data_IF_285648243547
#
_entry.id   IF_285648243547
#
_cell.length_a   1.000
_cell.length_b   1.000
_cell.length_c   1.000
_cell.angle_alpha   90.00
_cell.angle_beta   90.00
_cell.angle_gamma   90.00
#
_symmetry.space_group_name_H-M   'P 1'
#
loop_
_entity.id
_entity.type
_entity.pdbx_description
1 polymer ?
#
# COMPACT_ATOMS: atom_id res chain seq x y z
N UNK A 1 -8.61 0.66 13.20
CA UNK A 1 -7.67 -0.12 13.31
C UNK A 1 -6.44 0.64 13.18
N UNK A 2 -6.10 1.73 12.76
CA UNK A 2 -5.06 2.88 12.22
C UNK A 2 -5.29 3.93 13.38
N UNK A 3 -3.96 4.63 13.89
CA UNK A 3 -3.87 6.00 14.72
C UNK A 3 -2.61 6.29 14.34
N UNK A 4 -2.67 7.66 13.88
CA UNK A 4 -1.44 8.84 14.18
C UNK A 4 -2.18 10.03 14.86
N UNK A 5 -0.86 10.50 15.92
CA UNK A 5 -1.19 11.80 16.36
C UNK A 5 -0.01 12.02 16.15
N UNK A 6 0.22 13.35 15.66
CA UNK A 6 0.94 14.61 15.23
C UNK A 6 2.64 13.79 14.82
N UNK A 7 2.34 12.54 14.15
CA UNK A 7 3.24 11.78 13.59
C UNK A 7 4.27 12.89 12.37
N UNK A 8 5.99 12.27 13.29
CA UNK A 8 6.49 13.16 12.41
C UNK A 8 7.78 12.61 12.02
N UNK A 9 8.62 12.52 10.78
CA UNK A 9 9.94 12.09 10.31
C UNK A 9 10.52 12.91 9.67
N UNK A 10 11.89 12.97 9.95
CA UNK A 10 13.00 13.78 9.73
C UNK A 10 14.43 13.09 9.22
N UNK A 11 14.58 13.40 8.53
CA UNK A 11 16.27 12.54 7.71
C UNK A 11 17.01 13.90 7.58
N UNK A 12 18.09 13.99 8.74
CA UNK A 12 18.68 15.30 8.97
C UNK A 12 17.80 16.48 9.09
N UNK A 13 17.82 17.96 7.76
CA UNK A 13 17.62 18.86 7.31
C UNK A 13 16.17 18.40 6.85
N UNK A 14 15.74 17.51 5.86
CA UNK A 14 14.37 17.43 5.47
C UNK A 14 13.61 16.81 5.89
N UNK A 15 12.37 17.43 5.97
CA UNK A 15 11.61 16.32 6.87
C UNK A 15 10.53 16.14 5.37
N UNK A 16 10.59 14.48 6.19
CA UNK A 16 9.62 13.68 5.00
C UNK A 16 8.07 13.42 5.68
N UNK A 17 7.86 13.73 6.50
CA UNK A 17 6.39 13.46 7.32
C UNK A 17 6.46 14.94 8.48
N UNK A 18 5.19 15.40 8.20
CA UNK A 18 4.82 16.94 9.60
C UNK A 18 3.76 16.43 9.77
N UNK A 19 3.80 16.40 11.05
CA UNK A 19 2.14 16.51 11.45
C UNK A 19 1.11 15.82 11.14
N UNK A 20 1.70 14.42 10.97
CA UNK A 20 0.14 13.43 10.34
C UNK A 20 -0.53 12.64 11.36
N UNK A 21 -1.17 13.48 11.27
CA UNK A 21 -3.23 12.80 12.06
C UNK A 21 -3.78 12.21 11.70
N UNK A 22 -4.23 11.27 11.45
CA UNK A 22 -5.41 10.38 10.76
C UNK A 22 -5.87 8.94 11.73
N UNK A 23 -7.31 8.79 10.98
CA UNK A 23 -7.29 7.25 11.61
C UNK A 23 -8.07 6.50 10.83
N UNK A 24 -8.27 5.44 10.80
CA UNK A 24 -8.70 4.70 9.83
C UNK A 24 -9.29 3.57 10.97
N UNK A 25 -10.71 3.13 10.17
CA UNK A 25 -11.51 2.67 10.82
C UNK A 25 -11.62 0.89 10.42
N UNK A 26 -11.88 0.11 11.31
CA UNK A 26 -11.76 -1.32 10.82
C UNK A 26 -13.04 -1.56 9.64
N UNK A 27 -12.90 -2.47 8.54
CA UNK A 27 -13.43 -2.32 7.48
C UNK A 27 -13.16 -1.37 6.43
N UNK A 28 -12.42 0.02 7.07
CA UNK A 28 -12.03 0.57 5.88
C UNK A 28 -10.95 0.36 4.76
N UNK A 29 -10.71 1.07 3.68
CA UNK A 29 -10.21 0.92 2.67
C UNK A 29 -9.46 2.03 2.83
N UNK A 30 -8.41 2.77 3.33
CA UNK A 30 -7.98 4.08 2.99
C UNK A 30 -7.32 4.07 1.79
N UNK A 31 -7.20 5.43 0.76
CA UNK A 31 -6.80 5.84 0.06
C UNK A 31 -5.58 6.19 0.72
N UNK A 32 -4.12 6.39 0.32
CA UNK A 32 -2.96 7.31 0.81
C UNK A 32 -1.99 7.22 -0.32
N UNK A 33 -2.53 8.91 -1.13
CA UNK A 33 -2.33 9.65 -2.48
C UNK A 33 -1.49 10.55 -1.85
N UNK A 34 -0.44 10.76 -2.95
CA UNK A 34 0.67 11.90 -2.80
C UNK A 34 1.62 11.66 -3.91
N UNK A 35 1.84 12.80 -4.62
CA UNK A 35 3.39 13.06 -6.01
C UNK A 35 4.34 11.77 -4.83
N UNK A 36 5.70 11.57 -6.36
CA UNK A 36 6.77 11.19 -5.26
C UNK A 36 7.66 12.08 -4.78
N UNK A 37 8.40 11.39 -3.44
CA UNK A 37 8.43 12.03 -2.34
C UNK A 37 7.81 12.92 -1.30
N UNK A 38 6.34 12.56 -1.69
CA UNK A 38 5.44 13.29 -0.45
C UNK A 38 5.22 12.84 0.79
N UNK A 39 6.14 11.74 0.97
CA UNK A 39 6.60 10.95 2.10
C UNK A 39 5.35 9.55 2.24
N UNK A 40 5.05 8.93 1.53
CA UNK A 40 3.89 8.07 1.54
C UNK A 40 4.63 6.69 2.10
N UNK A 41 5.94 6.48 1.50
CA UNK A 41 6.56 5.09 1.78
C UNK A 41 7.12 5.36 3.13
N UNK A 42 7.54 6.55 3.49
CA UNK A 42 8.19 6.92 4.65
C UNK A 42 6.86 6.81 5.83
N UNK A 43 5.69 7.29 5.67
CA UNK A 43 4.20 6.93 6.55
C UNK A 43 4.47 5.47 6.56
N UNK A 44 4.32 4.45 5.45
CA UNK A 44 4.14 3.22 5.53
C UNK A 44 5.32 2.37 6.29
N UNK A 45 6.70 3.30 5.87
CA UNK A 45 7.45 2.44 6.96
C UNK A 45 7.96 2.49 8.22
N UNK A 46 7.14 3.69 8.77
CA UNK A 46 7.24 4.53 10.63
C UNK A 46 5.80 2.97 10.49
N UNK A 47 4.12 3.32 10.07
CA UNK A 47 3.43 2.16 10.44
C UNK A 47 3.72 0.98 10.89
N UNK A 48 4.44 0.21 9.41
CA UNK A 48 5.11 -0.89 9.67
C UNK A 48 6.22 -1.50 10.56
N UNK A 49 7.13 -0.56 11.66
CA UNK A 49 7.68 -0.65 12.39
C UNK A 49 9.08 -0.70 11.55
N UNK A 50 9.29 -0.72 10.50
CA UNK A 50 10.74 -0.47 9.59
C UNK A 50 11.62 0.55 9.27
N UNK A 51 10.73 1.62 10.38
CA UNK A 51 11.77 3.07 11.01
C UNK A 51 11.18 3.67 11.86
N UNK A 52 11.71 4.48 12.63
CA UNK A 52 11.15 5.04 13.82
C UNK A 52 10.31 6.58 13.61
N UNK A 53 9.63 6.69 13.59
CA UNK A 53 9.31 8.23 13.77
C UNK A 53 10.11 9.48 14.68
N UNK A 54 10.55 10.47 14.07
CA UNK A 54 11.03 11.67 14.37
C UNK A 54 10.29 12.14 16.25
N UNK A 55 9.03 12.46 15.56
CA UNK A 55 7.81 12.45 16.60
C UNK A 55 6.44 12.23 16.62
N UNK A 56 5.85 12.24 17.66
CA UNK A 56 4.22 12.29 17.62
C UNK A 56 3.97 10.66 18.12
N UNK A 57 3.16 9.81 17.48
CA UNK A 57 2.75 8.52 17.72
C UNK A 57 1.81 7.86 16.91
N UNK A 58 1.84 6.60 16.92
CA UNK A 58 0.71 5.77 15.98
C UNK A 58 0.58 4.81 17.07
N UNK A 59 -0.79 3.93 16.73
CA UNK A 59 -1.05 2.61 16.85
C UNK A 59 -2.33 2.29 15.92
N UNK A 60 -1.50 1.05 16.20
CA UNK A 60 -2.31 0.18 14.95
C UNK A 60 -2.73 -1.82 15.76
N UNK A 61 -3.99 -1.79 15.53
CA UNK A 61 -4.70 -3.28 15.83
C UNK A 61 -4.56 -2.60 17.18
N UNK A 62 -4.68 -1.66 18.21
CA UNK A 62 -4.50 -1.24 19.73
C UNK A 62 -3.56 -1.54 19.98
N UNK A 63 -1.86 -1.53 19.69
CA UNK A 63 -0.47 -1.78 19.93
C UNK A 63 0.38 -0.31 19.44
N UNK A 64 0.72 0.04 20.06
CA UNK A 64 2.13 1.21 19.87
C UNK A 64 2.88 0.81 18.99
N UNK A 65 3.30 1.61 17.84
CA UNK A 65 4.44 0.71 17.13
C UNK A 65 5.68 1.13 17.67
N UNK A 66 5.99 2.24 18.94
CA UNK A 66 7.51 2.32 19.52
C UNK A 66 7.29 1.33 20.36
N UNK A 67 6.28 1.23 21.24
CA UNK A 67 6.76 0.13 22.42
C UNK A 67 6.05 -1.49 22.60
N UNK A 68 5.00 -1.23 21.97
CA UNK A 68 4.96 -3.05 21.26
C UNK A 68 4.90 -3.32 19.41
N UNK A 69 6.21 -3.42 19.05
CA UNK A 69 6.70 -3.37 17.56
C UNK A 69 6.11 -5.07 17.32
N UNK A 70 6.71 -5.91 17.99
CA UNK A 70 6.19 -7.11 17.75
C UNK A 70 4.79 -7.19 17.75
N UNK A 71 4.10 -7.02 18.16
CA UNK A 71 2.48 -7.13 18.43
C UNK A 71 1.98 -6.45 17.38
N UNK A 72 2.14 -5.39 16.80
CA UNK A 72 1.80 -4.80 15.39
C UNK A 72 2.33 -5.46 14.00
N UNK A 73 3.75 -5.97 14.32
CA UNK A 73 4.19 -7.04 12.90
C UNK A 73 3.39 -8.54 13.17
N UNK A 74 2.64 -8.94 14.20
CA UNK A 74 2.13 -10.31 14.18
C UNK A 74 0.84 -10.09 13.35
N UNK A 75 -0.29 -8.96 13.84
CA UNK A 75 -1.49 -8.32 13.10
C UNK A 75 -1.34 -7.35 11.73
N UNK A 76 -0.30 -7.22 10.80
CA UNK A 76 -0.27 -6.74 9.72
C UNK A 76 0.50 -7.29 8.70
N UNK A 77 -0.32 -7.34 7.85
CA UNK A 77 0.31 -7.60 5.74
C UNK A 77 1.60 -6.75 5.49
N UNK A 78 2.01 -6.59 4.96
CA UNK A 78 2.88 -5.43 4.11
C UNK A 78 3.16 -5.86 2.76
N UNK A 79 3.18 -5.49 1.74
CA UNK A 79 3.17 -5.20 0.30
C UNK A 79 3.73 -4.18 0.36
N UNK A 80 5.28 -3.82 -0.50
CA UNK A 80 6.02 -3.09 -0.57
C UNK A 80 5.94 -2.60 -2.26
N UNK A 81 6.24 -1.65 -2.65
CA UNK A 81 6.37 -1.19 -3.91
C UNK A 81 7.41 -1.80 -4.57
N UNK A 82 8.47 -1.86 -4.27
CA UNK A 82 9.15 -2.85 -4.28
C UNK A 82 9.68 -4.35 -3.91
N UNK A 83 9.34 -5.32 -4.75
CA UNK A 83 9.48 -7.10 -4.54
C UNK A 83 10.73 -7.15 -3.92
N UNK A 84 11.21 -6.99 -2.53
CA UNK A 84 12.07 -8.01 -1.76
C UNK A 84 11.77 -9.03 -1.30
N UNK A 85 12.25 -10.11 -2.34
CA UNK A 85 12.29 -11.42 -2.42
C UNK A 85 13.01 -11.94 -2.25
N UNK A 86 13.68 -13.21 -1.36
CA UNK A 86 14.72 -13.80 -1.60
C UNK A 86 15.12 -14.41 -2.81
N UNK A 87 15.68 -14.30 -3.79
CA UNK A 87 15.61 -14.29 -5.18
C UNK A 87 16.01 -16.17 -5.28
N UNK A 88 16.69 -16.65 -4.08
CA UNK A 88 17.41 -17.78 -4.69
C UNK A 88 16.65 -18.79 -3.79
N UNK A 89 14.93 -18.72 -3.44
CA UNK A 89 14.26 -19.31 -2.50
C UNK A 89 12.90 -19.83 -3.71
N UNK A 90 12.49 -20.78 -3.59
CA UNK A 90 11.29 -21.24 -4.56
C UNK A 90 10.18 -19.97 -3.63
N UNK A 91 8.71 -20.04 -4.52
CA UNK A 91 7.36 -19.34 -3.57
C UNK A 91 7.30 -20.31 -2.56
N UNK A 92 7.07 -21.65 -2.90
CA UNK A 92 6.85 -22.46 -1.69
C UNK A 92 7.31 -22.02 -0.37
N UNK A 93 9.26 -22.39 -0.54
CA UNK A 93 10.54 -21.99 0.44
C UNK A 93 9.91 -20.83 1.16
N UNK A 94 9.44 -19.58 0.21
CA UNK A 94 9.68 -18.17 0.68
C UNK A 94 8.33 -17.97 1.81
N UNK A 95 7.02 -18.52 1.25
CA UNK A 95 6.02 -18.66 1.97
C UNK A 95 6.23 -19.86 3.26
N UNK A 96 6.99 -21.06 3.49
CA UNK A 96 7.13 -21.31 4.62
C UNK A 96 7.99 -20.84 5.49
N UNK A 97 9.03 -19.83 4.98
CA UNK A 97 9.97 -19.21 5.73
C UNK A 97 9.51 -17.73 6.88
N UNK A 98 8.01 -17.37 6.19
CA UNK A 98 7.49 -16.59 5.88
C UNK A 98 6.24 -17.22 7.67
N UNK A 99 5.26 -18.49 7.48
CA UNK A 99 4.78 -19.07 8.17
C UNK A 99 5.90 -19.32 9.62
N UNK A 100 6.99 -19.40 9.38
CA UNK A 100 7.87 -19.67 10.61
C UNK A 100 7.75 -18.98 11.42
N UNK A 101 8.22 -17.74 10.74
CA UNK A 101 8.35 -16.38 11.37
C UNK A 101 7.12 -15.64 12.00
N UNK A 102 5.75 -16.19 11.52
CA UNK A 102 4.52 -15.80 12.20
C UNK A 102 4.11 -16.72 13.10
N UNK A 103 4.87 -18.18 13.61
CA UNK A 103 4.35 -19.17 14.72
C UNK A 103 3.42 -19.91 14.01
N UNK A 104 2.75 -19.65 12.76
CA UNK A 104 1.60 -20.82 11.92
C UNK A 104 2.00 -21.90 12.30
N UNK A 105 1.00 -22.56 13.25
CA UNK A 105 0.64 -24.12 12.82
C UNK A 105 0.98 -24.81 11.56
N UNK A 106 2.02 -25.86 11.47
CA UNK A 106 2.68 -26.23 10.21
C UNK A 106 1.46 -26.80 9.30
N UNK A 107 0.71 -27.81 9.75
CA UNK A 107 -0.33 -28.24 8.58
C UNK A 107 -1.45 -27.23 8.20
N UNK A 108 -2.04 -26.64 9.20
CA UNK A 108 -2.75 -24.89 8.69
C UNK A 108 -1.93 -24.58 7.92
N UNK A 109 -0.76 -24.19 7.93
CA UNK A 109 0.10 -23.01 7.28
C UNK A 109 0.50 -23.96 5.99
N UNK A 110 0.58 -25.29 5.61
CA UNK A 110 0.98 -25.82 4.43
C UNK A 110 -0.27 -25.58 3.61
N UNK A 111 -1.19 -26.13 4.02
CA UNK A 111 -2.80 -26.00 3.22
C UNK A 111 -2.91 -24.47 2.68
N UNK A 112 -2.73 -23.57 3.56
CA UNK A 112 -2.99 -22.41 3.24
C UNK A 112 -2.09 -21.72 1.75
N UNK A 113 -0.80 -22.00 2.49
CA UNK A 113 0.23 -21.61 1.32
C UNK A 113 -0.02 -22.26 0.25
N UNK A 114 -0.43 -23.71 -0.02
CA UNK A 114 -0.48 -24.27 -1.33
C UNK A 114 -2.28 -23.63 -1.99
N UNK A 115 -3.22 -23.46 -1.08
CA UNK A 115 -4.11 -22.94 -1.76
C UNK A 115 -4.18 -21.57 -2.19
N UNK A 116 -3.52 -20.67 -1.63
CA UNK A 116 -2.92 -19.40 -1.93
C UNK A 116 -2.08 -18.99 -3.13
N UNK A 117 -1.10 -19.97 -3.40
CA UNK A 117 -0.32 -19.91 -4.74
C UNK A 117 -1.27 -20.94 -5.81
N UNK A 118 -2.00 -21.48 -5.76
CA UNK A 118 -2.84 -22.03 -6.21
C UNK A 118 -3.99 -21.34 -7.06
N UNK A 119 -4.64 -20.18 -6.00
CA UNK A 119 -5.34 -19.39 -6.52
C UNK A 119 -4.92 -17.86 -7.17
N UNK A 120 -3.40 -17.83 -6.96
CA UNK A 120 -2.28 -16.73 -7.76
C UNK A 120 -1.93 -17.20 -9.22
N UNK A 121 -2.87 -18.68 -9.35
CA UNK A 121 -1.96 -19.28 -10.42
C UNK A 121 -0.87 -19.68 -10.82
N UNK A 122 -0.33 -20.20 -9.48
CA UNK A 122 1.44 -20.36 -9.65
C UNK A 122 1.58 -21.66 -8.88
N UNK A 123 0.65 -22.52 -9.02
CA UNK A 123 0.66 -23.79 -8.71
C UNK A 123 1.73 -24.87 -9.22
N UNK A 124 1.50 -24.87 -10.58
CA UNK A 124 2.36 -25.15 -11.31
C UNK A 124 3.77 -25.50 -11.36
N UNK A 125 3.95 -23.70 -10.43
CA UNK A 125 5.28 -23.64 -10.54
C UNK A 125 5.87 -23.46 -9.63
N UNK A 126 5.76 -23.90 -8.25
CA UNK A 126 5.74 -23.82 -6.94
C UNK A 126 6.78 -23.76 -6.82
N UNK A 127 8.03 -24.74 -7.21
CA UNK A 127 9.00 -25.36 -7.05
C UNK A 127 10.28 -24.37 -7.70
N UNK A 128 10.09 -23.65 -8.57
CA UNK A 128 10.99 -22.46 -9.68
C UNK A 128 11.15 -21.71 -8.75
N UNK A 129 12.49 -21.54 -8.94
CA UNK A 129 13.16 -20.11 -8.19
C UNK A 129 12.62 -18.79 -8.61
N UNK A 130 12.26 -18.06 -7.46
CA UNK A 130 11.89 -16.60 -7.73
C UNK A 130 12.63 -16.28 -8.74
N UNK A 131 14.05 -16.14 -8.81
CA UNK A 131 14.92 -15.70 -9.91
C UNK A 131 14.09 -15.81 -11.24
N UNK A 132 13.51 -16.88 -11.84
CA UNK A 132 12.79 -17.07 -13.19
C UNK A 132 11.12 -16.52 -13.05
N UNK A 133 11.02 -16.27 -11.82
CA UNK A 133 9.52 -15.23 -12.16
C UNK A 133 9.47 -14.10 -12.71
N UNK A 134 8.30 -13.66 -13.38
CA UNK A 134 8.16 -12.46 -13.79
C UNK A 134 7.90 -11.47 -12.88
N UNK A 135 8.02 -10.34 -12.96
CA UNK A 135 7.44 -8.94 -12.04
C UNK A 135 6.07 -9.84 -11.58
N UNK A 136 4.94 -9.80 -12.08
CA UNK A 136 3.68 -10.17 -11.72
C UNK A 136 3.70 -11.38 -10.93
N UNK A 137 4.65 -12.70 -11.88
CA UNK A 137 4.71 -13.34 -10.50
C UNK A 137 5.28 -13.46 -9.26
N UNK A 138 6.12 -12.58 -9.28
CA UNK A 138 6.87 -12.26 -7.65
C UNK A 138 6.03 -11.19 -6.85
N UNK A 139 5.13 -10.39 -7.42
CA UNK A 139 3.98 -9.55 -6.96
C UNK A 139 2.86 -10.17 -6.03
N UNK A 140 2.85 -11.82 -6.94
CA UNK A 140 1.44 -12.33 -6.54
C UNK A 140 2.06 -13.07 -5.40
N UNK A 141 3.52 -13.36 -5.25
CA UNK A 141 4.11 -14.00 -4.36
C UNK A 141 3.87 -13.58 -2.85
N UNK A 142 4.26 -11.81 -2.93
CA UNK A 142 4.18 -10.90 -1.93
C UNK A 142 3.04 -10.34 -1.57
N UNK A 143 1.85 -10.60 -2.24
CA UNK A 143 0.27 -10.53 -1.87
C UNK A 143 0.22 -11.78 -1.09
N UNK A 144 0.46 -12.74 -1.55
CA UNK A 144 0.26 -14.39 -0.97
C UNK A 144 0.69 -14.28 0.57
N UNK A 145 2.09 -14.01 0.82
CA UNK A 145 2.59 -13.72 1.76
C UNK A 145 2.00 -12.51 2.85
N UNK A 146 1.64 -11.56 2.59
CA UNK A 146 1.24 -10.87 3.29
C UNK A 146 -0.49 -11.07 3.99
N UNK A 147 -0.64 -11.85 3.03
CA UNK A 147 -1.77 -12.68 3.96
C UNK A 147 -2.29 -14.21 4.51
N UNK A 148 -1.11 -14.60 4.52
CA UNK A 148 -0.43 -15.66 5.44
C UNK A 148 -1.53 -16.08 6.82
N UNK A 149 -1.16 -14.77 7.27
CA UNK A 149 -1.00 -15.02 9.10
C UNK A 149 -2.44 -14.19 9.57
N UNK A 150 -3.43 -14.07 7.91
CA UNK A 150 -4.26 -13.38 8.43
C UNK A 150 -4.45 -11.72 9.64
N UNK A 151 -3.89 -11.19 8.61
CA UNK A 151 -3.73 -10.36 9.41
C UNK A 151 -4.93 -9.07 9.47
N UNK A 152 -4.97 -8.15 10.75
CA UNK A 152 -5.92 -7.49 10.72
C UNK A 152 -6.12 -5.94 10.36
N UNK A 153 -4.46 -5.37 10.28
CA UNK A 153 -4.61 -4.45 8.96
C UNK A 153 -3.29 -4.81 7.67
N UNK A 154 -3.70 -4.27 6.93
CA UNK A 154 -3.19 -4.43 4.92
C UNK A 154 -2.29 -3.24 5.09
N UNK A 155 -0.93 -2.41 5.08
CA UNK A 155 -0.43 -1.94 4.14
C UNK A 155 -0.12 -2.20 2.50
N UNK A 156 -0.51 -1.53 1.76
CA UNK A 156 -0.37 -2.17 0.48
C UNK A 156 0.26 -0.75 -0.29
N UNK A 157 1.69 -0.99 -1.14
CA UNK A 157 2.21 0.04 -1.68
C UNK A 157 2.50 -0.47 -3.11
N UNK A 158 1.77 0.27 -3.97
CA UNK A 158 1.66 -0.22 -5.17
C UNK A 158 1.09 -1.56 -5.34
N UNK A 159 0.13 -2.36 -5.00
CA UNK A 159 -0.15 -3.94 -4.85
C UNK A 159 -0.56 -3.96 -6.41
N UNK A 160 -0.80 -3.46 -7.22
CA UNK A 160 -1.29 -3.79 -8.51
C UNK A 160 -0.04 -4.01 -9.31
N UNK A 161 1.26 -3.05 -9.31
CA UNK A 161 2.02 -2.94 -10.31
C UNK A 161 2.71 -4.69 -10.59
N UNK A 162 2.77 -4.37 -11.87
CA UNK A 162 3.71 -5.43 -12.59
C UNK A 162 2.37 -6.84 -13.10
N UNK A 163 1.13 -6.90 -12.08
CA UNK A 163 -0.11 -7.41 -12.74
C UNK A 163 -0.90 -7.51 -13.79
N UNK A 164 -1.08 -8.47 -14.60
CA UNK A 164 -1.84 -8.77 -15.51
C UNK A 164 -3.62 -8.06 -15.02
N UNK A 165 -4.32 -7.87 -16.28
CA UNK A 165 -5.86 -7.06 -15.84
C UNK A 165 -6.71 -7.79 -14.95
N UNK A 166 -7.03 -9.61 -15.23
CA UNK A 166 -6.94 -10.69 -14.61
C UNK A 166 -6.52 -10.50 -12.87
N UNK A 167 -5.57 -10.69 -13.01
CA UNK A 167 -4.65 -10.81 -11.66
C UNK A 167 -5.19 -9.21 -10.94
N UNK A 168 -5.36 -8.26 -11.11
CA UNK A 168 -5.39 -6.98 -10.57
C UNK A 168 -6.96 -6.72 -10.52
N UNK A 169 -7.76 -7.20 -10.88
CA UNK A 169 -9.30 -7.25 -10.66
C UNK A 169 -9.38 -8.59 -9.50
N UNK A 170 -9.02 -9.79 -9.68
CA UNK A 170 -9.43 -11.01 -8.25
C UNK A 170 -8.43 -9.92 -7.21
N UNK A 171 -7.83 -9.05 -7.24
CA UNK A 171 -6.79 -8.43 -6.36
C UNK A 171 -7.23 -7.54 -5.70
N UNK A 172 -8.25 -6.50 -6.50
CA UNK A 172 -9.10 -5.80 -5.95
C UNK A 172 -10.18 -6.03 -5.52
N UNK A 173 -11.03 -7.16 -6.04
CA UNK A 173 -12.32 -7.89 -4.94
C UNK A 173 -11.93 -8.45 -4.09
N UNK A 174 -10.66 -8.73 -3.94
CA UNK A 174 -10.38 -9.58 -2.70
C UNK A 174 -10.27 -8.79 -1.65
N UNK A 175 -9.68 -7.37 -1.65
CA UNK A 175 -9.06 -6.12 -0.66
C UNK A 175 -10.76 -6.22 -0.43
N UNK A 176 -11.88 -5.76 -0.96
CA UNK A 176 -12.88 -5.29 -0.67
C UNK A 176 -13.60 -5.87 0.17
N UNK A 177 -13.75 -7.97 -0.11
CA UNK A 177 -14.24 -8.58 0.27
C UNK A 177 -12.95 -8.49 1.85
N UNK A 178 -11.99 -8.85 1.74
CA UNK A 178 -11.38 -8.39 2.96
C UNK A 178 -11.95 -7.30 4.36
N UNK A 179 -12.08 -6.03 2.96
CA UNK A 179 -12.48 -5.00 3.98
C UNK A 179 -14.06 -4.95 4.91
N UNK A 180 -14.99 -5.68 3.72
CA UNK A 180 -16.33 -6.32 4.43
C UNK A 180 -15.96 -7.67 5.43
N UNK A 181 -15.22 -8.14 5.73
CA UNK A 181 -14.55 -8.78 6.81
C UNK A 181 -14.30 -8.27 8.16
N UNK A 182 -13.95 -7.08 8.24
CA UNK A 182 -13.83 -5.84 8.99
C UNK A 182 -11.87 -5.50 8.84
N UNK A 183 -11.27 -6.20 8.27
CA UNK A 183 -9.92 -5.95 7.86
C UNK A 183 -9.86 -4.21 7.66
N UNK A 184 -8.51 -3.85 7.99
CA UNK A 184 -8.34 -2.17 7.66
C UNK A 184 -7.42 -2.49 6.69
N UNK A 185 -7.50 -1.69 5.82
CA UNK A 185 -6.48 -1.45 4.35
C UNK A 185 -6.24 -0.38 4.23
N UNK A 186 -4.54 0.39 4.41
CA UNK A 186 -4.00 1.47 3.86
C UNK A 186 -3.47 0.88 2.25
N UNK A 187 -3.99 2.04 1.37
CA UNK A 187 -3.70 1.54 0.14
C UNK A 187 -3.59 2.70 -0.60
N UNK A 188 -1.91 2.68 -1.13
CA UNK A 188 -1.21 3.44 -2.37
C UNK A 188 -1.48 3.34 -3.22
N UNK A 189 -1.31 3.86 -4.31
CA UNK A 189 -1.63 3.94 -5.42
C UNK A 189 -1.27 5.36 -6.18
N UNK A 190 -0.58 5.05 -7.44
CA UNK A 190 -0.89 6.68 -8.51
C UNK A 190 -2.01 6.42 -9.38
N UNK A 191 -2.71 4.82 -9.45
CA UNK A 191 -3.46 5.38 -10.23
C UNK A 191 -4.89 5.35 -9.72
N UNK A 192 -5.29 6.47 -10.22
CA UNK A 192 -6.34 7.29 -9.40
C UNK A 192 -8.00 6.87 -9.54
N UNK A 193 -7.95 6.28 -10.93
CA UNK A 193 -8.90 5.25 -11.24
C UNK A 193 -9.33 4.07 -9.89
N UNK A 194 -8.21 3.50 -10.26
CA UNK A 194 -8.49 2.19 -8.80
C UNK A 194 -8.45 2.82 -7.88
N UNK A 195 -7.90 4.01 -7.34
CA UNK A 195 -8.28 4.47 -5.57
C UNK A 195 -9.63 4.71 -5.79
N UNK A 196 -10.40 5.34 -6.93
CA UNK A 196 -11.74 6.23 -6.99
C UNK A 196 -13.02 4.49 -6.40
N UNK A 197 -12.32 3.40 -7.11
CA UNK A 197 -13.42 2.07 -7.15
C UNK A 197 -13.20 1.16 -5.71
N UNK A 198 -12.06 1.15 -5.34
CA UNK A 198 -11.68 0.26 -4.16
C UNK A 198 -11.57 1.25 -3.14
N UNK A 199 -11.45 2.52 -2.94
CA UNK A 199 -10.89 3.25 -1.09
C UNK A 199 -12.57 3.60 -1.25
N UNK A 200 -12.93 3.58 0.45
CA UNK A 200 -13.63 4.33 1.13
C UNK A 200 -13.56 5.63 1.40
N UNK A 201 -12.40 6.02 1.67
CA UNK A 201 -12.04 7.45 2.30
C UNK A 201 -10.54 7.56 1.40
N UNK A 202 -10.29 8.87 0.94
CA UNK A 202 -8.79 8.96 0.49
C UNK A 202 -8.56 10.36 1.81
N UNK A 203 -6.78 10.20 1.52
CA UNK A 203 -6.14 10.98 2.35
C UNK A 203 -4.61 11.48 1.29
N UNK A 204 -4.75 12.50 0.91
CA UNK A 204 -3.46 12.94 0.12
C UNK A 204 -2.72 14.11 1.01
N UNK A 205 -1.67 13.47 0.76
CA UNK A 205 -0.46 14.35 1.24
C UNK A 205 0.31 14.48 0.05
N UNK A 206 0.77 16.16 0.39
CA UNK A 206 2.08 16.78 -0.56
C UNK A 206 2.70 17.38 0.46
N UNK A 207 4.09 17.09 0.11
CA UNK A 207 5.70 17.88 1.24
C UNK A 207 5.46 17.58 2.34
N UNK A 208 5.27 16.10 3.11
CA UNK A 208 4.92 15.89 3.78
C UNK A 208 3.99 15.88 4.92
N UNK A 209 2.86 16.26 4.87
CA UNK A 209 1.71 16.71 4.93
C UNK A 209 0.14 16.56 4.57
N UNK A 210 -0.78 16.64 5.64
CA UNK A 210 -2.03 16.00 4.96
C UNK A 210 -2.47 17.45 4.33
N UNK A 211 -2.84 17.73 3.25
CA UNK A 211 -3.40 18.35 2.03
C UNK A 211 -4.76 18.49 1.78
N UNK A 212 -5.52 17.04 2.24
CA UNK A 212 -7.17 16.40 2.02
C UNK A 212 -7.26 15.31 3.00
N UNK A 213 -8.08 15.11 3.46
CA UNK A 213 -8.66 13.88 3.69
C UNK A 213 -10.47 14.24 3.54
N UNK A 214 -11.23 12.85 2.51
CA UNK A 214 -12.49 12.82 2.66
C UNK A 214 -12.84 11.50 1.81
N UNK A 215 -13.66 11.48 1.79
CA UNK A 215 -14.36 10.49 0.43
C UNK A 215 -14.30 11.36 -0.78
N UNK A 216 -14.21 10.83 -2.25
CA UNK A 216 -14.11 11.11 -3.44
C UNK A 216 -14.54 12.48 -3.68
N UNK A 217 -16.00 11.99 -3.19
CA UNK A 217 -17.21 13.23 -3.67
C UNK A 217 -16.82 14.43 -3.02
N UNK A 218 -16.58 14.58 -1.73
CA UNK A 218 -15.77 15.83 -0.97
C UNK A 218 -14.67 16.39 -1.06
N UNK A 219 -13.86 15.33 -1.69
CA UNK A 219 -12.48 15.61 -2.01
C UNK A 219 -12.68 16.62 -2.77
N UNK A 220 -13.84 16.66 -4.25
CA UNK A 220 -14.41 16.85 -5.42
C UNK A 220 -14.70 18.36 -4.63
N UNK A 221 -15.61 18.42 -4.00
CA UNK A 221 -16.70 19.34 -3.61
C UNK A 221 -15.64 20.28 -3.47
N UNK A 222 -14.68 20.14 -2.43
CA UNK A 222 -13.51 21.31 -1.34
C UNK A 222 -12.27 21.86 -2.80
N UNK A 223 -12.29 21.55 -3.53
CA UNK A 223 -11.21 21.79 -4.90
C UNK A 223 -12.11 22.27 -6.15
N UNK A 224 -13.49 22.16 -5.96
CA UNK A 224 -13.86 23.22 -6.93
C UNK A 224 -14.42 21.69 -8.19
N UNK A 225 -13.55 20.44 -8.49
CA UNK A 225 -13.09 20.17 -9.85
C UNK A 225 -14.50 18.56 -9.80
N UNK A 226 -14.27 18.49 -11.77
CA UNK A 226 -14.71 17.48 -12.30
C UNK A 226 -14.51 15.79 -11.51
N UNK A 227 -13.14 15.72 -11.42
CA UNK A 227 -12.57 14.23 -11.17
C UNK A 227 -11.34 14.28 -10.22
N UNK A 228 -11.42 13.40 -9.97
CA UNK A 228 -10.73 13.14 -8.73
C UNK A 228 -8.89 13.73 -8.84
N UNK A 229 -8.35 13.56 -10.18
CA UNK A 229 -7.24 13.27 -11.09
C UNK A 229 -7.53 15.37 -11.21
N UNK A 230 -8.26 16.44 -11.28
CA UNK A 230 -8.53 17.79 -11.86
C UNK A 230 -7.70 18.05 -9.51
N UNK A 231 -8.99 17.27 -9.09
CA UNK A 231 -8.76 17.64 -7.50
C UNK A 231 -7.17 17.54 -6.94
N UNK A 232 -6.69 16.36 -7.57
CA UNK A 232 -5.39 16.10 -6.90
C UNK A 232 -4.27 17.01 -7.08
N UNK A 233 -4.48 17.70 -8.53
CA UNK A 233 -3.44 18.04 -9.75
C UNK A 233 -3.19 19.61 -8.72
N UNK A 234 -4.78 20.16 -8.71
CA UNK A 234 -5.14 20.81 -7.79
C UNK A 234 -4.40 20.72 -6.40
N UNK A 235 -4.32 19.78 -5.51
CA UNK A 235 -4.02 19.78 -4.25
C UNK A 235 -2.55 19.79 -4.17
N UNK A 236 -1.52 18.80 -4.86
CA UNK A 236 -0.46 18.92 -5.03
C UNK A 236 0.57 19.72 -5.84
N UNK A 237 -0.07 20.48 -6.78
CA UNK A 237 0.70 21.72 -7.32
C UNK A 237 1.10 21.03 -8.55
N UNK A 238 0.79 19.57 -9.17
CA UNK A 238 1.58 19.11 -10.17
C UNK A 238 0.55 19.73 -11.55
N UNK A 239 1.66 19.99 -12.23
CA UNK A 239 0.89 20.82 -13.75
C UNK A 239 0.01 19.81 -14.71
N UNK A 240 -0.81 20.49 -15.09
CA UNK A 240 -1.91 19.72 -16.45
C UNK A 240 -0.88 19.32 -17.27
N UNK A 241 -1.66 17.96 -17.24
CA UNK A 241 -1.10 17.29 -18.45
C UNK A 241 -1.15 17.85 -19.60
N UNK A 242 -2.22 18.42 -19.96
CA UNK A 242 -2.42 19.13 -21.16
C UNK A 242 -1.80 20.29 -21.73
N UNK A 243 -1.38 21.06 -20.41
CA UNK A 243 -0.58 22.15 -20.98
C UNK A 243 0.75 22.03 -20.93
N UNK A 244 1.12 20.70 -20.31
CA UNK A 244 2.52 20.25 -20.69
C UNK A 244 2.66 19.63 -21.96
N UNK A 245 1.59 18.54 -22.47
CA UNK A 245 1.41 18.54 -23.64
C UNK A 245 1.83 19.48 -24.90
N UNK A 246 1.00 20.61 -24.58
CA UNK A 246 1.17 21.92 -25.52
C UNK A 246 2.14 22.31 -25.66
N UNK A 247 3.05 22.76 -24.25
CA UNK A 247 4.38 22.97 -24.04
C UNK A 247 5.37 21.62 -25.08
N UNK A 248 4.99 20.44 -25.10
CA UNK A 248 5.80 19.91 -25.85
C UNK A 248 5.78 20.13 -27.42
N UNK A 249 4.45 20.26 -27.64
CA UNK A 249 3.92 20.30 -29.16
C UNK A 249 4.83 21.66 -29.33
N UNK A 250 4.80 22.95 -28.69
CA UNK A 250 5.30 24.06 -29.22
C UNK A 250 6.89 24.08 -29.32
N UNK A 251 7.61 22.70 -28.83
CA UNK A 251 8.90 22.69 -28.91
C UNK A 251 8.89 21.96 -29.56
N UNK A 252 8.30 20.82 -30.60
CA UNK A 252 8.66 20.07 -31.42
C UNK A 252 8.46 21.39 -33.02
N UNK A 253 7.54 22.24 -32.66
CA UNK A 253 6.94 23.02 -33.52
C UNK A 253 8.12 24.06 -34.25
N UNK A 254 9.24 24.53 -33.12
CA UNK A 254 10.00 25.57 -33.28
C UNK A 254 11.87 24.82 -34.19
N UNK A 255 11.39 23.59 -34.57
CA UNK A 255 12.85 23.17 -35.24
C UNK A 255 12.89 23.93 -36.86
#
# INVERSE_FOLDING_TARGET
MIQTEHLSKSYGDKRALVDLSMSVAPGEILGFLGPNGAGKSTTVKILTGMIRATSGRAVIAGFDIATDPLEVKKRIGYVPETAALYDGLTASEYLELVCCLHHLDPRTAATRRHELLDLFGLGAVVDQRMTEFSKGMRQKVLIASALLHRPEVLFLDEPLDGLDANAAAVVKELLKKLAEQGRTILFCSHILEVVERICTRIVVINDGRQVANGTTAEIRASTGTATLEEAFSHLTGVRDVGQIASEFLSALDRV
#
